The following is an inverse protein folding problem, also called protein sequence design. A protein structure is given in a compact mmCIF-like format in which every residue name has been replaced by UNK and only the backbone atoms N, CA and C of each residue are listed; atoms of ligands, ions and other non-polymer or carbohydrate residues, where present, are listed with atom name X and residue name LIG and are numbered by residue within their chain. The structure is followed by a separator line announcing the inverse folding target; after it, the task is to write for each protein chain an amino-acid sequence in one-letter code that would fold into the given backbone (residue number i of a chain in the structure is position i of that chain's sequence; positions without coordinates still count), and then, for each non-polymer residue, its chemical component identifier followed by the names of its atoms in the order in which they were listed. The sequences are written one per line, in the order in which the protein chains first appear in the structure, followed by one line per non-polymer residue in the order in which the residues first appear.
data_IF_191068143886
#
_entry.id   IF_191068143886
#
_cell.length_a   1.000
_cell.length_b   1.000
_cell.length_c   1.000
_cell.angle_alpha   90.00
_cell.angle_beta   90.00
_cell.angle_gamma   90.00
#
_symmetry.space_group_name_H-M   'P 1'
#
loop_
_entity.id
_entity.type
_entity.pdbx_description
1 polymer ?
#
# COMPACT_ATOMS: atom_id res chain seq x y z
N UNK A 1 28.87 -27.65 74.22
CA UNK A 1 27.68 -27.27 73.47
C UNK A 1 27.81 -27.03 72.12
N UNK A 2 27.32 -27.42 70.77
CA UNK A 2 26.84 -27.64 69.81
C UNK A 2 27.30 -28.25 68.88
N UNK A 3 26.29 -29.61 68.77
CA UNK A 3 26.29 -30.43 67.90
C UNK A 3 26.25 -29.90 66.48
N UNK A 4 27.26 -29.79 65.75
CA UNK A 4 27.15 -29.40 64.13
C UNK A 4 26.20 -30.78 63.51
N UNK A 5 25.42 -30.71 62.83
CA UNK A 5 24.92 -31.61 62.18
C UNK A 5 25.25 -31.62 61.15
N UNK A 6 26.04 -33.41 60.70
CA UNK A 6 26.35 -33.41 59.70
C UNK A 6 25.24 -33.72 58.95
N UNK A 7 24.58 -32.65 57.87
CA UNK A 7 24.25 -32.45 56.57
C UNK A 7 24.64 -33.88 55.85
N UNK A 8 23.11 -34.57 56.06
CA UNK A 8 23.80 -35.86 54.69
C UNK A 8 23.25 -35.45 53.07
N UNK A 9 24.26 -36.03 52.37
CA UNK A 9 24.27 -35.56 50.90
C UNK A 9 23.39 -35.37 49.79
N UNK A 10 22.42 -36.39 50.19
CA UNK A 10 21.05 -36.17 49.41
C UNK A 10 20.59 -34.68 49.22
N UNK A 11 20.43 -33.65 50.40
CA UNK A 11 20.14 -32.71 49.71
C UNK A 11 20.92 -32.10 48.85
N UNK A 12 22.10 -32.27 48.65
CA UNK A 12 22.85 -31.41 47.51
C UNK A 12 22.58 -32.17 46.54
N UNK A 13 22.09 -33.18 45.86
CA UNK A 13 22.21 -34.61 44.90
C UNK A 13 20.54 -33.54 44.21
N UNK A 14 20.02 -33.11 45.44
CA UNK A 14 18.17 -32.77 44.67
C UNK A 14 18.32 -31.43 44.33
N UNK A 15 19.20 -30.38 45.10
CA UNK A 15 19.88 -29.22 44.58
C UNK A 15 20.56 -29.05 43.15
N UNK A 16 21.06 -29.86 42.69
CA UNK A 16 22.02 -29.82 41.18
C UNK A 16 20.38 -30.63 40.40
N UNK A 17 19.72 -31.39 40.25
CA UNK A 17 18.87 -32.26 39.96
C UNK A 17 17.88 -31.02 39.63
N UNK A 18 17.37 -30.03 40.32
CA UNK A 18 16.63 -29.47 40.48
C UNK A 18 17.14 -27.79 39.58
N UNK A 19 18.37 -27.67 39.40
CA UNK A 19 19.40 -26.50 38.75
C UNK A 19 19.18 -27.13 37.02
N UNK A 20 19.77 -28.59 36.96
CA UNK A 20 19.67 -29.24 35.83
C UNK A 20 18.03 -28.78 35.34
N UNK A 21 17.34 -28.99 35.90
CA UNK A 21 15.84 -29.49 35.08
C UNK A 21 15.66 -27.38 35.12
N UNK A 22 15.92 -26.80 35.65
CA UNK A 22 15.43 -25.48 35.34
C UNK A 22 16.44 -24.78 33.82
N UNK A 23 17.48 -25.56 34.05
CA UNK A 23 18.46 -24.46 33.51
C UNK A 23 18.14 -25.47 31.79
N UNK A 24 17.58 -27.13 31.63
CA UNK A 24 17.14 -27.78 30.78
C UNK A 24 15.74 -26.56 30.25
N UNK A 25 14.89 -26.73 31.35
CA UNK A 25 13.37 -25.83 31.23
C UNK A 25 13.79 -24.23 30.45
N UNK A 26 14.49 -23.34 30.92
CA UNK A 26 15.39 -22.37 30.19
C UNK A 26 16.32 -22.18 28.82
N UNK A 27 16.35 -23.66 28.33
CA UNK A 27 16.37 -23.84 27.18
C UNK A 27 15.41 -24.51 26.24
N UNK A 28 14.50 -24.73 26.87
CA UNK A 28 13.13 -25.53 26.17
C UNK A 28 12.05 -23.84 25.76
N UNK A 29 12.55 -22.75 26.45
CA UNK A 29 11.86 -21.56 26.45
C UNK A 29 12.61 -20.81 25.59
N UNK A 30 13.36 -20.88 25.16
CA UNK A 30 14.39 -20.00 24.50
C UNK A 30 14.82 -20.17 22.74
N UNK A 31 13.90 -20.88 22.13
CA UNK A 31 13.95 -21.27 20.66
C UNK A 31 15.00 -20.20 20.26
N UNK A 32 16.43 -20.84 19.44
CA UNK A 32 16.95 -19.68 19.20
C UNK A 32 16.35 -19.92 17.61
N UNK A 33 15.97 -18.65 17.20
CA UNK A 33 15.99 -18.05 15.94
C UNK A 33 17.10 -18.86 14.79
N UNK A 34 16.45 -19.74 14.49
CA UNK A 34 17.37 -20.28 13.05
C UNK A 34 17.23 -19.47 12.11
N UNK A 35 18.33 -18.78 12.01
CA UNK A 35 17.74 -17.56 10.95
C UNK A 35 18.33 -18.75 9.81
N UNK A 36 17.36 -18.80 8.30
CA UNK A 36 16.99 -19.54 7.68
C UNK A 36 18.02 -18.28 6.47
N UNK A 37 19.24 -18.98 6.82
CA UNK A 37 20.45 -18.36 5.14
C UNK A 37 20.19 -18.78 4.13
N UNK A 38 19.17 -18.02 2.90
CA UNK A 38 18.96 -18.46 1.97
C UNK A 38 20.03 -18.15 1.33
N UNK A 39 20.83 -19.48 0.82
CA UNK A 39 21.53 -19.80 -0.31
C UNK A 39 20.80 -19.35 -1.98
N UNK A 40 21.08 -17.69 -2.10
CA UNK A 40 20.09 -17.79 -3.29
C UNK A 40 20.67 -17.93 -4.41
N UNK A 41 22.29 -18.63 -4.58
CA UNK A 41 22.50 -19.04 -6.05
C UNK A 41 22.53 -20.30 -6.49
N UNK A 42 21.00 -21.10 -5.80
CA UNK A 42 21.01 -22.27 -6.47
C UNK A 42 19.39 -22.35 -7.12
N UNK A 43 19.13 -20.89 -7.55
CA UNK A 43 18.28 -20.89 -8.10
C UNK A 43 18.33 -19.81 -9.97
N UNK A 44 19.74 -20.89 -10.09
CA UNK A 44 19.75 -20.28 -11.40
C UNK A 44 20.52 -21.20 -12.27
N UNK A 45 19.62 -21.92 -12.86
CA UNK A 45 20.04 -22.90 -13.90
C UNK A 45 18.08 -23.18 -15.22
N UNK A 46 18.80 -22.29 -16.26
CA UNK A 46 18.42 -22.05 -17.27
C UNK A 46 16.50 -22.30 -17.32
N UNK A 47 16.39 -21.23 -18.51
CA UNK A 47 15.59 -20.95 -19.44
C UNK A 47 15.43 -19.47 -19.70
N UNK A 48 16.38 -18.71 -20.67
CA UNK A 48 16.58 -18.18 -21.62
C UNK A 48 15.45 -17.66 -22.41
N UNK A 49 16.17 -16.54 -22.80
CA UNK A 49 15.72 -15.13 -24.07
C UNK A 49 14.16 -14.58 -23.95
N UNK A 50 14.14 -13.17 -23.34
CA UNK A 50 14.17 -12.36 -23.93
C UNK A 50 14.38 -10.73 -22.96
N UNK A 51 15.21 -10.50 -23.15
CA UNK A 51 15.53 -9.26 -22.65
C UNK A 51 14.43 -8.42 -22.75
N UNK A 52 13.82 -7.80 -21.84
CA UNK A 52 12.88 -6.15 -21.86
C UNK A 52 14.59 -5.41 -21.01
N UNK A 53 14.87 -4.54 -22.14
CA UNK A 53 16.12 -3.43 -21.35
C UNK A 53 15.20 -2.61 -20.10
N UNK A 54 15.97 -3.37 -19.43
CA UNK A 54 15.83 -2.62 -17.82
C UNK A 54 16.06 -1.25 -18.10
N UNK A 55 15.41 -0.15 -18.41
CA UNK A 55 16.01 1.15 -17.92
C UNK A 55 16.25 1.05 -16.76
N UNK A 56 17.56 1.65 -16.59
CA UNK A 56 17.50 2.38 -15.12
C UNK A 56 16.83 3.24 -14.44
N UNK A 57 16.36 2.89 -13.66
CA UNK A 57 14.82 3.55 -13.04
C UNK A 57 15.56 4.20 -11.53
N UNK A 58 16.37 5.53 -12.15
CA UNK A 58 16.63 6.20 -11.36
C UNK A 58 15.97 6.49 -10.37
N UNK A 59 16.29 6.44 -8.69
CA UNK A 59 15.74 6.82 -7.56
C UNK A 59 15.35 8.53 -8.07
N UNK A 60 14.52 8.86 -8.50
CA UNK A 60 13.63 10.04 -8.45
C UNK A 60 13.91 10.75 -7.24
N UNK A 61 14.72 11.61 -6.99
CA UNK A 61 14.73 12.37 -5.61
C UNK A 61 13.83 13.38 -5.56
N UNK A 62 13.17 14.20 -7.25
CA UNK A 62 12.38 15.19 -6.74
C UNK A 62 10.75 14.63 -7.60
N UNK A 63 10.03 15.42 -7.25
CA UNK A 63 8.65 15.04 -8.20
C UNK A 63 7.93 16.49 -8.56
N UNK A 64 7.28 16.43 -9.61
CA UNK A 64 6.19 17.48 -9.85
C UNK A 64 5.13 17.81 -9.54
N UNK A 65 4.59 18.96 -9.22
CA UNK A 65 3.17 19.08 -9.02
C UNK A 65 2.51 20.26 -9.56
N UNK A 66 1.36 20.32 -10.39
CA UNK A 66 0.90 21.53 -10.73
C UNK A 66 -0.16 22.02 -9.49
N UNK A 67 -0.10 23.27 -8.97
CA UNK A 67 -0.78 23.88 -8.32
C UNK A 67 -1.63 24.92 -8.82
N UNK A 68 -2.97 24.83 -8.76
CA UNK A 68 -4.11 25.38 -9.21
C UNK A 68 -4.96 26.63 -8.16
N UNK A 69 -5.88 27.42 -9.07
CA UNK A 69 -6.66 27.42 -8.35
C UNK A 69 -6.50 29.09 -7.58
N UNK A 70 -6.95 29.00 -6.03
CA UNK A 70 -6.83 30.66 -5.57
C UNK A 70 -5.50 30.28 -4.30
N UNK A 71 -4.43 30.66 -5.61
CA UNK A 71 -2.86 30.28 -5.04
C UNK A 71 -2.46 31.93 -5.88
N UNK A 72 -1.49 32.22 -5.01
CA UNK A 72 -0.64 33.68 -5.24
C UNK A 72 -0.05 33.37 -6.59
N UNK A 73 0.76 32.24 -6.80
CA UNK A 73 1.12 32.48 -8.15
C UNK A 73 1.19 30.84 -8.48
N UNK A 74 -0.01 30.46 -9.29
CA UNK A 74 -0.10 29.07 -10.06
C UNK A 74 0.87 28.68 -10.64
N UNK A 75 0.83 27.17 -10.82
CA UNK A 75 1.77 26.95 -11.82
C UNK A 75 2.58 25.31 -11.53
N UNK A 76 3.32 24.72 -12.24
CA UNK A 76 4.11 23.71 -11.89
C UNK A 76 5.27 23.72 -10.73
N UNK A 77 5.47 22.89 -10.12
CA UNK A 77 7.12 23.11 -9.16
C UNK A 77 7.02 21.91 -8.86
N UNK A 78 8.81 22.17 -8.80
CA UNK A 78 9.68 21.11 -8.66
C UNK A 78 10.00 20.93 -6.86
N UNK A 79 9.47 19.24 -6.23
CA UNK A 79 9.38 19.27 -4.60
C UNK A 79 10.23 18.03 -4.30
N UNK A 80 11.00 17.47 -3.36
CA UNK A 80 11.58 16.54 -2.92
C UNK A 80 10.48 15.61 -2.42
N UNK A 81 10.56 14.27 -2.50
CA UNK A 81 10.22 13.18 -2.37
C UNK A 81 10.04 13.79 -0.86
N UNK A 82 8.63 13.07 -0.61
CA UNK A 82 7.93 13.37 0.96
C UNK A 82 8.02 14.86 1.36
N UNK A 83 7.62 15.74 0.69
CA UNK A 83 7.10 16.83 0.57
C UNK A 83 5.19 17.03 0.88
N UNK A 84 4.74 17.82 1.65
CA UNK A 84 3.49 17.85 1.56
C UNK A 84 2.95 19.00 0.76
N UNK A 85 1.19 19.16 0.85
CA UNK A 85 0.74 19.72 0.17
C UNK A 85 0.86 21.40 0.64
N UNK A 86 1.43 21.40 1.78
CA UNK A 86 1.92 22.62 2.79
C UNK A 86 3.04 23.09 1.84
N UNK A 87 4.00 22.36 2.01
CA UNK A 87 5.14 22.74 1.01
C UNK A 87 4.85 23.33 -0.49
N UNK A 88 4.48 22.66 -1.11
CA UNK A 88 3.94 23.05 -2.71
C UNK A 88 2.90 24.27 -2.61
N UNK A 89 2.10 24.77 -1.62
CA UNK A 89 1.37 25.96 -1.31
C UNK A 89 2.34 26.84 -1.08
N UNK A 90 3.13 26.54 -0.25
CA UNK A 90 4.30 27.42 0.52
C UNK A 90 5.00 27.98 -0.57
N UNK A 91 5.53 27.46 -1.66
CA UNK A 91 6.84 27.66 -2.79
C UNK A 91 5.89 28.30 -3.71
N UNK A 92 4.52 27.61 -3.74
CA UNK A 92 3.62 28.77 -4.58
C UNK A 92 3.33 30.05 -4.11
N UNK A 93 3.63 30.53 -3.16
CA UNK A 93 3.57 32.19 -2.31
C UNK A 93 2.23 32.32 -1.64
N UNK A 94 1.65 30.84 -1.25
CA UNK A 94 1.06 30.81 -0.45
C UNK A 94 -0.75 31.07 -1.02
N UNK A 95 -2.19 31.22 -0.19
CA UNK A 95 -3.24 31.19 -0.42
C UNK A 95 -3.62 32.80 -0.77
N UNK A 96 -4.51 32.79 -1.84
CA UNK A 96 -4.89 34.13 -2.19
C UNK A 96 -5.85 34.86 -1.49
N UNK A 97 -6.57 35.55 -1.15
CA UNK A 97 -7.10 36.37 -0.17
C UNK A 97 -8.60 35.71 -0.33
N UNK A 98 -9.04 35.58 -1.32
CA UNK A 98 -10.27 34.07 -1.32
C UNK A 98 -10.34 32.99 -1.49
N UNK A 99 -8.99 32.44 -0.91
CA UNK A 99 -8.67 30.84 -0.98
C UNK A 99 -9.78 30.21 0.35
N UNK A 100 -10.79 28.98 0.26
CA UNK A 100 -10.82 28.07 1.00
C UNK A 100 -10.11 27.58 1.69
N UNK A 101 -9.60 27.93 2.57
CA UNK A 101 -8.30 26.99 3.45
C UNK A 101 -8.63 25.28 3.91
N UNK A 102 -10.17 25.23 4.60
CA UNK A 102 -10.85 24.43 5.06
C UNK A 102 -11.01 23.23 4.47
N UNK A 103 -11.04 23.18 3.02
CA UNK A 103 -10.81 22.45 2.40
C UNK A 103 -10.19 21.42 1.85
N UNK A 104 -9.01 21.48 2.25
CA UNK A 104 -7.90 21.54 1.99
C UNK A 104 -6.44 20.38 2.87
N UNK A 105 -6.50 19.33 2.49
CA UNK A 105 -5.89 18.34 3.93
C UNK A 105 -4.26 18.70 3.80
N UNK A 106 -3.59 20.23 4.43
CA UNK A 106 -2.14 20.72 4.13
C UNK A 106 -0.95 19.40 4.51
N UNK A 107 -1.38 18.28 5.26
CA UNK A 107 -0.71 17.59 5.87
C UNK A 107 -0.87 16.56 4.76
N UNK A 108 -1.17 16.22 3.44
CA UNK A 108 -1.14 15.35 2.94
C UNK A 108 0.42 15.34 1.90
N UNK A 109 1.00 13.72 1.95
CA UNK A 109 2.13 14.13 1.39
C UNK A 109 1.29 14.00 -0.35
N UNK A 110 2.88 14.55 -1.12
CA UNK A 110 2.87 14.78 -2.57
C UNK A 110 3.43 13.60 -3.10
N UNK A 111 2.69 13.48 -4.23
CA UNK A 111 3.59 12.67 -5.24
C UNK A 111 3.90 13.01 -6.57
N UNK A 112 4.86 12.44 -7.67
CA UNK A 112 4.70 12.86 -9.10
C UNK A 112 3.35 12.83 -9.78
N UNK A 113 3.66 14.27 -10.49
CA UNK A 113 2.48 14.54 -11.28
C UNK A 113 1.21 14.70 -10.63
N UNK A 114 1.14 15.35 -9.37
CA UNK A 114 -0.16 15.40 -8.72
C UNK A 114 -0.46 16.97 -9.15
N UNK A 115 -1.86 17.36 -9.22
CA UNK A 115 -2.58 18.23 -9.25
C UNK A 115 -3.30 18.75 -7.70
N UNK A 116 -2.78 20.04 -7.55
CA UNK A 116 -3.39 20.33 -6.15
C UNK A 116 -4.05 21.47 -6.77
N UNK A 117 -5.52 21.28 -6.44
CA UNK A 117 -6.47 22.67 -6.50
C UNK A 117 -6.65 23.23 -5.31
N UNK A 118 -6.94 24.41 -5.20
CA UNK A 118 -7.49 25.53 -3.90
C UNK A 118 -8.68 25.74 -4.29
N UNK A 119 -10.24 25.51 -3.86
CA UNK A 119 -11.15 26.78 -3.81
C UNK A 119 -10.79 27.78 -3.41
N UNK A 120 -11.51 28.68 -4.74
CA UNK A 120 -12.12 30.26 -3.54
C UNK A 120 -12.81 29.95 -2.52
N UNK A 121 -13.49 30.86 -1.47
CA UNK A 121 -14.58 30.90 -0.86
C UNK A 121 -15.99 31.04 -1.92
N UNK A 122 -16.70 30.04 -0.96
CA UNK A 122 -18.15 29.68 -1.85
C UNK A 122 -17.60 29.15 -3.05
N UNK A 123 -16.77 28.54 -3.30
CA UNK A 123 -16.79 27.59 -4.90
C UNK A 123 -17.24 26.16 -3.83
N UNK A 124 -17.86 25.68 -4.49
CA UNK A 124 -18.27 24.21 -4.05
C UNK A 124 -17.60 23.60 -4.93
N UNK A 125 -16.15 23.34 -4.81
CA UNK A 125 -15.52 22.28 -5.49
C UNK A 125 -15.98 20.95 -5.38
N UNK A 126 -16.68 20.85 -6.80
CA UNK A 126 -16.90 19.34 -7.13
C UNK A 126 -15.88 18.39 -7.36
N UNK A 127 -15.22 18.15 -6.19
CA UNK A 127 -14.44 17.09 -6.64
C UNK A 127 -14.38 15.98 -6.74
N UNK A 128 -14.65 15.71 -7.95
CA UNK A 128 -14.57 14.69 -9.44
C UNK A 128 -13.42 14.42 -10.14
N UNK A 129 -12.04 15.72 -9.77
CA UNK A 129 -11.08 15.30 -9.99
C UNK A 129 -9.72 15.54 -9.16
N UNK A 130 -9.83 14.92 -8.14
CA UNK A 130 -8.44 14.97 -7.41
C UNK A 130 -8.46 13.56 -6.71
N UNK A 131 -9.86 12.90 -6.82
CA UNK A 131 -9.65 11.11 -6.13
C UNK A 131 -9.50 10.50 -7.13
N UNK A 132 -9.08 10.90 -8.54
CA UNK A 132 -8.90 10.08 -9.84
C UNK A 132 -7.26 9.76 -9.62
N UNK A 133 -6.73 9.78 -8.83
CA UNK A 133 -5.51 9.53 -8.45
C UNK A 133 -5.07 8.13 -7.94
N UNK A 134 -6.08 7.44 -8.66
CA UNK A 134 -5.66 6.01 -8.53
C UNK A 134 -5.19 4.97 -9.35
N UNK A 135 -4.46 5.09 -10.24
CA UNK A 135 -3.49 4.26 -11.48
C UNK A 135 -4.20 3.65 -12.24
N UNK A 136 -4.19 5.01 -13.18
CA UNK A 136 -3.56 4.98 -15.04
C UNK A 136 -1.94 4.79 -14.42
N UNK A 137 -1.16 4.06 -14.28
CA UNK A 137 0.45 4.10 -14.37
C UNK A 137 0.56 3.03 -15.64
N UNK A 138 -0.39 2.35 -16.18
CA UNK A 138 -0.74 1.11 -16.99
C UNK A 138 -1.70 1.10 -17.78
N UNK A 139 -2.99 2.21 -17.82
CA UNK A 139 -4.21 1.71 -18.31
C UNK A 139 -4.66 0.66 -18.00
N UNK A 140 -4.32 0.53 -16.35
CA UNK A 140 -5.32 -1.20 -15.91
C UNK A 140 -5.98 -0.42 -14.88
N UNK A 141 -7.28 -0.84 -14.67
CA UNK A 141 -7.86 -0.23 -13.39
C UNK A 141 -8.24 -1.25 -12.27
N UNK A 142 -7.91 -0.10 -10.74
CA UNK A 142 -8.38 -0.91 -9.84
C UNK A 142 -9.68 -1.79 -9.10
N UNK A 143 -9.81 -3.06 -9.21
CA UNK A 143 -11.16 -3.31 -8.94
C UNK A 143 -11.83 -2.75 -7.52
N UNK A 144 -11.16 -3.21 -6.81
CA UNK A 144 -11.19 -3.01 -5.36
C UNK A 144 -11.64 -1.04 -4.73
N UNK A 145 -11.32 0.00 -5.82
CA UNK A 145 -11.12 1.79 -5.53
C UNK A 145 -12.14 1.58 -7.02
N UNK A 146 -11.96 1.53 -7.78
CA UNK A 146 -12.61 1.80 -8.87
C UNK A 146 -14.00 2.12 -8.90
N UNK A 147 -14.62 3.53 -9.34
CA UNK A 147 -15.73 3.63 -9.65
C UNK A 147 -16.51 2.92 -10.80
N UNK A 148 -18.24 3.44 -10.65
CA UNK A 148 -18.90 2.65 -11.13
C UNK A 148 -18.90 3.20 -12.81
N UNK A 149 -18.11 4.24 -13.05
CA UNK A 149 -18.14 4.68 -14.61
C UNK A 149 -16.64 4.55 -14.84
N UNK A 150 -15.38 4.03 -14.21
CA UNK A 150 -14.13 3.88 -14.17
C UNK A 150 -14.41 2.33 -14.43
N UNK A 151 -14.91 1.52 -14.11
CA UNK A 151 -15.94 0.34 -14.26
C UNK A 151 -16.12 -0.35 -15.49
N UNK A 152 -16.90 0.45 -15.98
CA UNK A 152 -17.60 0.65 -17.06
C UNK A 152 -16.31 1.35 -18.29
N UNK A 153 -15.50 1.40 -18.45
CA UNK A 153 -14.59 1.64 -19.63
C UNK A 153 -14.01 0.03 -19.88
N UNK A 154 -13.95 -0.68 -19.03
CA UNK A 154 -13.55 -2.35 -19.02
C UNK A 154 -14.68 -2.90 -20.32
N UNK A 155 -13.63 -3.73 -21.07
CA UNK A 155 -14.23 -4.17 -22.25
C UNK A 155 -15.28 -5.38 -21.42
N UNK A 156 -16.62 -4.81 -22.16
CA UNK A 156 -18.16 -6.16 -21.53
C UNK A 156 -18.43 -5.94 -20.69
N UNK A 157 -18.01 -4.16 -19.63
CA UNK A 157 -18.45 -4.29 -18.50
C UNK A 157 -19.67 -2.89 -19.08
N UNK A 158 -20.70 -2.92 -18.46
CA UNK A 158 -21.49 -1.70 -18.63
C UNK A 158 -22.19 -1.64 -17.01
N UNK A 159 -23.25 -0.59 -16.96
CA UNK A 159 -24.14 -0.29 -15.96
C UNK A 159 -24.27 -1.58 -14.81
N UNK A 160 -24.78 -2.38 -15.25
CA UNK A 160 -25.35 -3.35 -14.35
C UNK A 160 -24.41 -4.56 -13.87
N UNK A 161 -22.93 -4.31 -14.92
CA UNK A 161 -21.87 -5.44 -14.03
C UNK A 161 -21.18 -4.69 -13.17
N UNK A 162 -20.81 -3.24 -13.77
CA UNK A 162 -20.42 -2.13 -12.76
C UNK A 162 -20.96 -2.39 -11.52
N UNK A 163 -21.93 -2.30 -11.58
CA UNK A 163 -23.15 -2.03 -10.21
C UNK A 163 -22.80 -3.73 -9.44
N UNK A 164 -23.00 -4.73 -10.30
CA UNK A 164 -23.09 -5.78 -9.57
C UNK A 164 -21.54 -6.42 -8.50
N UNK A 165 -20.28 -5.43 -9.86
CA UNK A 165 -19.25 -5.59 -9.11
C UNK A 165 -19.21 -4.97 -7.50
N UNK A 166 -19.52 -3.52 -7.57
CA UNK A 166 -19.91 -2.81 -6.40
C UNK A 166 -20.31 -3.37 -5.06
N UNK A 167 -21.28 -4.04 -5.50
CA UNK A 167 -21.94 -4.40 -4.74
C UNK A 167 -21.46 -5.70 -3.93
N UNK A 168 -20.90 -6.73 -4.82
CA UNK A 168 -20.10 -7.71 -4.56
C UNK A 168 -19.13 -7.29 -3.57
N UNK A 169 -18.11 -6.38 -3.46
CA UNK A 169 -16.92 -5.94 -3.23
C UNK A 169 -17.41 -5.03 -1.48
N UNK A 170 -18.98 -4.39 -1.21
CA UNK A 170 -19.25 -4.16 -0.35
C UNK A 170 -20.31 -5.02 0.66
N UNK A 171 -20.71 -6.10 0.06
CA UNK A 171 -20.98 -7.20 0.81
C UNK A 171 -20.08 -8.39 1.35
N UNK A 172 -19.26 -8.54 0.33
CA UNK A 172 -18.03 -9.80 0.77
C UNK A 172 -16.35 -9.41 1.00
N UNK A 173 -16.42 -8.02 0.56
CA UNK A 173 -15.37 -7.45 0.77
C UNK A 173 -14.13 -7.27 -0.48
N UNK A 174 -12.84 -6.94 -0.59
CA UNK A 174 -12.28 -6.60 -1.50
C UNK A 174 -12.00 -8.01 -2.25
N UNK A 175 -12.02 -7.72 -3.59
CA UNK A 175 -11.28 -9.46 -4.04
C UNK A 175 -9.85 -9.31 -4.58
N UNK A 176 -9.78 -10.50 -4.01
CA UNK A 176 -8.47 -11.42 -3.92
C UNK A 176 -7.18 -11.35 -5.02
N UNK A 177 -8.53 -11.73 -6.29
CA UNK A 177 -7.80 -11.98 -7.44
C UNK A 177 -8.95 -12.07 -8.79
N UNK A 178 -8.19 -12.26 -9.28
CA UNK A 178 -9.31 -12.39 -10.70
C UNK A 178 -10.34 -13.58 -11.13
N UNK A 179 -9.98 -14.61 -10.05
CA UNK A 179 -10.93 -15.71 -10.12
C UNK A 179 -12.16 -15.50 -9.19
N UNK A 180 -12.03 -14.21 -8.24
CA UNK A 180 -13.64 -13.79 -7.51
C UNK A 180 -14.29 -13.08 -8.48
N UNK A 181 -14.02 -12.78 -9.42
CA UNK A 181 -15.14 -12.08 -10.50
C UNK A 181 -15.79 -13.01 -10.76
N UNK A 182 -15.57 -14.00 -10.57
CA UNK A 182 -16.67 -15.25 -11.25
C UNK A 182 -18.18 -15.53 -10.31
N UNK A 183 -17.79 -15.09 -9.30
CA UNK A 183 -19.02 -14.79 -8.41
C UNK A 183 -19.92 -13.67 -8.11
N UNK A 184 -19.45 -12.52 -9.18
CA UNK A 184 -20.28 -11.25 -9.62
C UNK A 184 -21.43 -11.65 -10.39
N UNK A 185 -22.71 -11.73 -10.31
CA UNK A 185 -23.92 -12.03 -11.50
C UNK A 185 -23.27 -11.02 -12.44
N UNK A 186 -23.69 -11.91 -13.91
CA UNK A 186 -23.31 -11.05 -15.03
C UNK A 186 -21.84 -11.28 -15.55
N UNK A 187 -20.81 -11.66 -14.61
CA UNK A 187 -19.22 -12.00 -15.27
C UNK A 187 -19.22 -13.60 -14.91
N UNK A 188 -18.74 -14.25 -16.25
CA UNK A 188 -18.09 -15.45 -17.07
C UNK A 188 -17.22 -15.42 -17.42
N UNK A 189 -16.23 -16.97 -17.28
CA UNK A 189 -14.99 -16.71 -17.57
C UNK A 189 -14.77 -15.91 -18.93
N UNK A 190 -15.17 -16.43 -20.01
CA UNK A 190 -15.08 -15.42 -20.60
C UNK A 190 -14.80 -13.84 -20.76
N UNK A 191 -15.71 -13.41 -20.27
CA UNK A 191 -15.43 -11.68 -19.73
C UNK A 191 -13.95 -11.78 -18.47
N UNK A 192 -14.16 -12.32 -17.89
CA UNK A 192 -12.52 -12.51 -17.03
C UNK A 192 -11.48 -12.80 -18.40
N UNK A 193 -11.07 -13.76 -19.06
CA UNK A 193 -10.33 -13.87 -20.31
C UNK A 193 -9.85 -12.60 -20.59
N UNK A 194 -11.19 -11.31 -21.24
CA UNK A 194 -10.63 -10.07 -21.56
C UNK A 194 -10.16 -8.48 -20.51
N UNK A 195 -10.39 -9.21 -19.33
CA UNK A 195 -10.49 -8.62 -18.03
C UNK A 195 -9.15 -8.44 -17.36
N UNK A 196 -8.21 -9.67 -17.85
CA UNK A 196 -7.23 -9.88 -17.00
C UNK A 196 -5.78 -9.16 -17.19
N UNK A 197 -6.16 -8.40 -18.15
CA UNK A 197 -4.77 -7.28 -18.70
C UNK A 197 -5.28 -5.59 -18.71
N UNK A 198 -6.54 -5.59 -18.09
CA UNK A 198 -6.80 -4.34 -17.36
C UNK A 198 -6.86 -3.61 -16.15
N UNK A 199 -6.71 -5.15 -15.49
CA UNK A 199 -7.52 -5.34 -13.95
C UNK A 199 -6.01 -5.44 -13.15
N UNK A 200 -5.87 -4.56 -11.70
CA UNK A 200 -5.35 -5.04 -10.71
C UNK A 200 -5.76 -5.00 -9.30
N UNK A 201 -5.71 -5.34 -8.49
CA UNK A 201 -6.21 -5.82 -7.48
C UNK A 201 -5.68 -5.31 -5.98
N UNK A 202 -5.51 -4.28 -6.03
CA UNK A 202 -4.89 -3.53 -4.59
C UNK A 202 -6.12 -2.88 -4.04
#
# INVERSE_FOLDING_TARGET
MKNLARLKPFGAIGAIILLVSLVLFLHLINPKEEEVMIDWNEYQVKHHSDEPESGDSESKTSLMVDVKGSIRSPGVYELEVGSRIFDAIEIAGGFSSDANELNINLAQLLHDEMLIYVPAEGEEEVLELASSAVEERDGKISINDATAVELEQLPGIGPSKAAAIITYREEHGPFKGIDDLVQVSGIGPKSIEKLQEFLIFR
#
